data_IF_221254917438
#
_entry.id   IF_221254917438
#
_cell.length_a   1.000
_cell.length_b   1.000
_cell.length_c   1.000
_cell.angle_alpha   90.00
_cell.angle_beta   90.00
_cell.angle_gamma   90.00
#
_symmetry.space_group_name_H-M   'P 1'
#
loop_
_entity.id
_entity.type
_entity.pdbx_description
1 polymer ?
#
# COMPACT_ATOMS: atom_id res chain seq x y z
N UNK A 1 -1.45 36.03 -10.59
CA UNK A 1 -1.29 35.13 -9.21
C UNK A 1 -0.56 33.77 -9.46
N UNK A 2 0.06 33.34 -8.97
CA UNK A 2 0.18 31.45 -8.87
C UNK A 2 -0.90 30.86 -7.96
N UNK A 3 -2.23 30.29 -9.03
CA UNK A 3 -3.17 29.66 -8.30
C UNK A 3 -2.79 28.15 -7.68
N UNK A 4 -1.49 28.02 -7.33
CA UNK A 4 -1.24 26.79 -6.91
C UNK A 4 0.63 27.08 -6.08
N UNK A 5 0.41 26.43 -5.18
CA UNK A 5 1.58 26.79 -4.24
C UNK A 5 2.95 26.99 -4.65
N UNK A 6 3.45 28.06 -4.19
CA UNK A 6 4.90 28.62 -5.22
C UNK A 6 6.33 27.04 -4.35
N UNK A 7 6.52 26.27 -5.11
CA UNK A 7 7.65 25.01 -4.44
C UNK A 7 8.56 25.56 -4.46
N UNK A 8 9.12 26.85 -3.98
CA UNK A 8 10.66 27.52 -3.81
C UNK A 8 11.01 27.35 -2.58
N UNK A 9 9.81 27.18 -1.46
CA UNK A 9 10.40 26.99 -0.22
C UNK A 9 10.87 25.44 -0.11
N UNK A 10 12.48 25.65 0.73
CA UNK A 10 12.97 24.23 1.01
C UNK A 10 11.73 23.22 2.03
N UNK A 11 11.77 23.97 2.89
CA UNK A 11 10.68 23.79 4.31
C UNK A 11 9.05 23.92 4.19
N UNK A 12 8.52 22.84 3.10
CA UNK A 12 7.19 22.91 3.43
C UNK A 12 6.27 23.18 4.35
N UNK A 13 5.58 24.11 4.64
CA UNK A 13 4.56 24.73 5.86
C UNK A 13 3.34 25.47 5.45
N UNK A 14 1.81 24.12 5.46
CA UNK A 14 0.96 24.45 5.51
C UNK A 14 0.62 25.76 6.52
N UNK A 15 -0.39 26.54 6.18
CA UNK A 15 0.00 28.15 6.83
C UNK A 15 -1.45 28.11 7.43
N UNK A 16 -2.06 28.16 8.95
CA UNK A 16 -3.20 27.84 9.40
C UNK A 16 -4.09 28.39 8.76
N UNK A 17 -3.86 29.39 8.47
CA UNK A 17 -4.89 30.97 7.22
C UNK A 17 -5.16 30.05 6.26
N UNK A 18 -3.99 29.43 5.29
CA UNK A 18 -4.38 29.17 4.00
C UNK A 18 -5.28 27.82 4.29
N UNK A 19 -5.30 26.50 5.65
CA UNK A 19 -6.19 25.51 5.61
C UNK A 19 -7.46 26.13 6.10
N UNK A 20 -7.91 27.30 6.72
CA UNK A 20 -9.05 27.82 7.10
C UNK A 20 -9.81 28.02 5.84
N UNK A 21 -9.21 28.19 4.79
CA UNK A 21 -9.81 29.12 3.64
C UNK A 21 -9.85 27.83 2.22
N UNK A 22 -9.58 26.67 2.75
CA UNK A 22 -9.88 25.36 2.17
C UNK A 22 -11.23 25.07 1.93
N UNK A 23 -11.94 25.13 1.13
CA UNK A 23 -13.49 25.28 0.54
C UNK A 23 -13.62 23.89 0.46
N UNK A 24 -14.73 23.02 1.14
CA UNK A 24 -14.52 21.09 0.78
C UNK A 24 -16.42 21.44 1.05
N UNK A 25 -16.94 20.37 -0.10
CA UNK A 25 -18.09 20.56 -0.59
C UNK A 25 -18.71 19.12 0.85
N UNK A 26 -19.53 19.34 1.49
CA UNK A 26 -19.91 19.19 2.82
C UNK A 26 -21.34 18.33 2.10
N UNK A 27 -22.12 17.17 1.31
CA UNK A 27 -22.71 16.78 1.24
C UNK A 27 -24.02 16.06 2.42
N UNK A 28 -24.83 15.71 2.57
CA UNK A 28 -25.91 15.23 3.72
C UNK A 28 -24.93 13.98 4.56
N UNK A 29 -25.51 13.87 5.77
CA UNK A 29 -25.04 13.08 6.80
C UNK A 29 -25.34 11.47 6.16
N UNK A 30 -26.50 11.22 5.67
CA UNK A 30 -26.78 10.02 5.04
C UNK A 30 -25.54 9.86 3.88
N UNK A 31 -25.15 10.30 3.09
CA UNK A 31 -24.20 9.97 2.24
C UNK A 31 -23.04 10.05 2.25
N UNK A 32 -22.49 11.30 3.47
CA UNK A 32 -21.45 11.02 4.22
C UNK A 32 -20.91 9.52 5.25
N UNK A 33 -22.06 9.18 5.55
CA UNK A 33 -21.99 7.69 6.53
C UNK A 33 -21.42 6.46 5.38
N UNK A 34 -22.41 6.26 3.52
CA UNK A 34 -22.02 6.17 3.05
C UNK A 34 -20.62 5.80 2.48
N UNK A 35 -20.41 7.17 2.13
CA UNK A 35 -18.74 6.88 1.57
C UNK A 35 -17.78 6.69 2.99
N UNK A 36 -18.00 6.99 4.07
CA UNK A 36 -17.23 6.30 5.48
C UNK A 36 -17.17 5.23 5.55
N UNK A 37 -18.40 4.28 4.89
CA UNK A 37 -18.75 2.72 5.21
C UNK A 37 -17.82 2.49 3.85
N UNK A 38 -18.02 2.77 2.57
CA UNK A 38 -16.92 2.50 1.70
C UNK A 38 -15.33 2.25 1.88
N UNK A 39 -14.96 3.73 2.01
CA UNK A 39 -13.54 4.34 2.72
C UNK A 39 -12.80 3.25 3.47
N UNK A 40 -13.82 3.14 4.68
CA UNK A 40 -13.25 2.16 5.79
C UNK A 40 -13.08 0.64 5.25
N UNK A 41 -14.21 -0.11 4.46
CA UNK A 41 -13.84 -1.12 3.96
C UNK A 41 -13.20 -1.41 3.00
N UNK A 42 -12.65 -0.52 2.50
CA UNK A 42 -11.51 0.11 1.28
C UNK A 42 -9.93 -0.22 1.95
N UNK A 43 -9.92 0.56 3.30
CA UNK A 43 -8.82 0.78 3.45
C UNK A 43 -8.57 -0.26 4.58
N UNK A 44 -9.69 -1.51 5.55
CA UNK A 44 -8.92 -2.38 6.07
C UNK A 44 -8.52 -3.29 4.92
N UNK A 45 -9.27 -3.37 3.74
CA UNK A 45 -8.52 -4.25 2.67
C UNK A 45 -7.34 -3.86 1.81
N UNK A 46 -7.05 -2.56 1.59
CA UNK A 46 -5.40 -2.17 1.33
C UNK A 46 -4.71 -2.52 2.98
N UNK A 47 -5.12 -2.25 3.78
CA UNK A 47 -3.89 -2.57 4.94
C UNK A 47 -3.92 -3.77 5.21
N UNK A 48 -4.83 -4.91 4.93
CA UNK A 48 -4.66 -7.02 5.37
C UNK A 48 -3.52 -6.78 3.77
N UNK A 49 -3.63 -6.39 2.63
CA UNK A 49 -2.92 -6.76 1.40
C UNK A 49 -1.21 -6.56 1.33
N UNK A 50 -1.22 -4.84 2.22
CA UNK A 50 -0.02 -4.27 2.50
C UNK A 50 0.74 -5.07 3.45
N UNK A 51 0.32 -5.80 4.28
CA UNK A 51 0.59 -7.25 5.19
C UNK A 51 0.55 -8.20 4.44
N UNK A 52 -0.22 -8.68 4.17
CA UNK A 52 -0.31 -10.18 3.24
C UNK A 52 0.44 -10.23 2.04
N UNK A 53 0.52 -9.73 1.51
CA UNK A 53 2.05 -9.73 0.02
C UNK A 53 3.28 -9.87 0.96
N UNK A 54 3.97 -9.48 1.62
CA UNK A 54 5.07 -9.61 1.87
C UNK A 54 5.21 -10.42 2.45
N UNK A 55 4.25 -11.28 3.36
CA UNK A 55 4.35 -12.60 4.16
C UNK A 55 3.80 -13.50 2.68
N UNK A 56 3.30 -13.67 2.17
CA UNK A 56 3.18 -14.44 0.76
C UNK A 56 4.64 -14.31 -0.13
N UNK A 57 4.90 -14.16 -0.70
CA UNK A 57 6.23 -13.52 -1.00
C UNK A 57 7.40 -14.50 -0.73
N UNK A 58 7.10 -13.73 0.90
CA UNK A 58 8.57 -14.62 1.84
C UNK A 58 8.09 -16.14 1.62
N UNK A 59 6.85 -16.41 2.04
CA UNK A 59 6.47 -17.91 2.05
C UNK A 59 7.40 -18.19 0.69
N UNK A 60 6.41 -17.82 -0.31
CA UNK A 60 6.43 -18.02 -1.88
C UNK A 60 8.39 -18.54 -2.07
N UNK A 61 9.37 -17.72 -1.47
CA UNK A 61 10.58 -17.76 -1.64
C UNK A 61 11.09 -18.75 -1.17
N UNK A 62 10.91 -19.11 0.25
CA UNK A 62 11.18 -20.54 0.57
C UNK A 62 10.62 -21.37 0.10
N UNK A 63 9.29 -21.48 -0.59
CA UNK A 63 9.02 -23.13 -0.94
C UNK A 63 9.79 -23.10 -2.17
N UNK A 64 10.08 -21.83 -3.16
CA UNK A 64 11.25 -22.05 -4.60
C UNK A 64 12.06 -22.97 -3.68
N UNK A 65 13.41 -22.52 -2.97
CA UNK A 65 14.54 -22.74 -2.54
C UNK A 65 14.55 -24.10 -1.46
N UNK A 66 13.44 -24.49 -1.16
CA UNK A 66 13.12 -26.11 -0.73
C UNK A 66 12.85 -26.78 -2.01
N UNK A 67 12.20 -26.30 -2.79
CA UNK A 67 11.86 -27.24 -4.00
C UNK A 67 13.38 -27.22 -5.41
N UNK A 68 13.96 -26.14 -5.56
CA UNK A 68 15.40 -25.78 -6.11
C UNK A 68 16.08 -27.20 -5.66
N UNK A 69 16.10 -26.97 -3.81
CA UNK A 69 17.45 -27.96 -3.90
C UNK A 69 17.47 -28.80 -3.42
N UNK A 70 15.72 -29.51 -3.43
CA UNK A 70 15.20 -30.98 -3.64
C UNK A 70 15.30 -31.78 -5.36
N UNK A 71 15.04 -30.57 -6.35
CA UNK A 71 15.69 -31.25 -7.55
C UNK A 71 17.13 -31.16 -8.04
N UNK A 72 17.42 -30.32 -7.40
CA UNK A 72 19.37 -30.18 -7.56
C UNK A 72 19.85 -31.73 -6.68
N UNK A 73 19.16 -32.06 -5.37
CA UNK A 73 19.63 -33.25 -4.86
C UNK A 73 19.55 -34.48 -5.31
N UNK A 74 18.34 -34.79 -5.93
CA UNK A 74 17.58 -35.54 -6.89
C UNK A 74 18.86 -35.57 -8.29
N UNK A 75 19.26 -35.29 -8.80
CA UNK A 75 19.75 -34.72 -10.05
C UNK A 75 21.32 -35.51 -9.90
N UNK A 76 21.96 -34.60 -8.44
CA UNK A 76 23.29 -35.14 -7.99
C UNK A 76 23.14 -36.64 -7.90
N UNK A 77 22.15 -37.29 -7.30
CA UNK A 77 21.70 -38.46 -7.25
C UNK A 77 22.03 -39.61 -8.29
N UNK A 78 21.39 -38.68 -9.93
CA UNK A 78 21.26 -39.33 -10.79
C UNK A 78 22.44 -39.57 -10.98
N UNK A 79 23.46 -38.30 -11.47
CA UNK A 79 24.86 -38.41 -12.39
C UNK A 79 25.99 -38.97 -11.26
N UNK A 80 25.95 -39.64 -10.09
CA UNK A 80 26.83 -40.22 -9.32
C UNK A 80 26.58 -41.59 -8.87
N UNK A 81 25.65 -42.12 -10.12
CA UNK A 81 25.54 -43.98 -10.35
C UNK A 81 26.15 -44.32 -11.51
#
# INVERSE_FOLDING_TARGET
>A
MSKYVKRETANAKLMSNVVSNIRISLPSLKIQNKIVKVLDNFESICKDLNVGLPVEEQKRQQQYEYYRDKIFHYLEKLTKK
#
